data_IF_378320442595
#
_entry.id   IF_378320442595
#
_cell.length_a   1.000
_cell.length_b   1.000
_cell.length_c   1.000
_cell.angle_alpha   90.00
_cell.angle_beta   90.00
_cell.angle_gamma   90.00
#
_symmetry.space_group_name_H-M   'P 1'
#
loop_
_entity.id
_entity.type
_entity.pdbx_description
1 polymer ?
#
# COMPACT_ATOMS: atom_id res chain seq x y z
N UNK A 1 -11.65 -5.27 13.02
CA UNK A 1 -10.97 -5.57 11.35
C UNK A 1 -11.90 -4.75 10.58
N UNK A 2 -12.26 -3.97 9.46
CA UNK A 2 -12.76 -2.91 9.35
C UNK A 2 -13.01 -4.34 7.84
N UNK A 3 -14.51 -4.06 7.25
CA UNK A 3 -14.82 -4.27 5.73
C UNK A 3 -14.31 -3.52 5.00
N UNK A 4 -13.92 -4.06 3.39
CA UNK A 4 -14.20 -3.64 2.04
C UNK A 4 -15.08 -2.25 2.54
N UNK A 5 -16.26 -2.00 2.75
CA UNK A 5 -17.45 -0.93 2.33
C UNK A 5 -16.93 -0.46 3.53
N UNK A 6 -16.44 -0.53 4.62
CA UNK A 6 -16.08 0.60 6.06
C UNK A 6 -14.83 1.45 5.15
N UNK A 7 -13.65 0.45 4.73
CA UNK A 7 -12.54 1.28 4.11
C UNK A 7 -12.76 2.09 2.97
N UNK A 8 -13.49 1.54 1.80
CA UNK A 8 -14.31 2.09 0.94
C UNK A 8 -14.72 3.59 1.40
N UNK A 9 -15.77 3.55 2.26
CA UNK A 9 -16.58 4.55 2.96
C UNK A 9 -15.42 5.82 3.74
N UNK A 10 -14.66 5.34 3.95
CA UNK A 10 -13.88 6.02 4.37
C UNK A 10 -12.87 7.36 3.80
N UNK A 11 -12.56 6.41 2.83
CA UNK A 11 -11.93 7.52 1.53
C UNK A 11 -12.78 9.64 1.16
N UNK A 12 -13.28 9.33 1.61
CA UNK A 12 -14.56 10.00 1.80
C UNK A 12 -14.18 11.09 2.84
N UNK A 13 -13.56 10.87 4.13
CA UNK A 13 -13.06 11.67 4.55
C UNK A 13 -11.94 12.43 4.55
N UNK A 14 -11.22 13.41 5.24
CA UNK A 14 -9.75 14.12 5.03
C UNK A 14 -8.43 13.36 5.47
N UNK A 15 -8.82 12.58 6.58
CA UNK A 15 -7.84 11.87 6.81
C UNK A 15 -8.25 10.30 7.34
N UNK A 16 -7.56 8.99 7.22
CA UNK A 16 -7.50 7.86 7.28
C UNK A 16 -7.87 7.79 8.76
N UNK A 17 -9.20 6.61 9.06
CA UNK A 17 -9.30 6.40 10.98
C UNK A 17 -8.05 5.86 11.74
N UNK A 18 -7.86 6.35 12.86
CA UNK A 18 -6.90 6.31 13.80
C UNK A 18 -6.60 5.00 14.02
N UNK A 19 -7.71 4.07 13.83
CA UNK A 19 -7.71 2.49 13.71
C UNK A 19 -6.89 1.78 12.68
N UNK A 20 -6.92 2.21 11.96
CA UNK A 20 -6.47 1.76 10.54
C UNK A 20 -4.88 0.87 10.73
N UNK A 21 -4.58 -0.07 10.46
CA UNK A 21 -3.24 -0.48 10.83
C UNK A 21 -2.15 0.47 9.35
N UNK A 22 -0.82 0.66 9.77
CA UNK A 22 0.22 1.16 9.32
C UNK A 22 0.02 0.66 7.75
N UNK A 23 -0.01 -0.43 7.32
CA UNK A 23 -0.68 -1.27 6.26
C UNK A 23 -1.58 -0.42 5.57
N UNK A 24 -3.12 -0.48 6.03
CA UNK A 24 -4.32 -0.01 5.64
C UNK A 24 -4.12 1.82 5.10
N UNK A 25 -3.72 2.59 6.34
CA UNK A 25 -3.09 4.26 6.16
C UNK A 25 -2.16 3.93 5.04
N UNK A 26 -1.06 3.22 4.43
CA UNK A 26 -0.55 3.85 3.27
C UNK A 26 -1.02 3.31 2.13
N UNK A 27 -2.20 2.39 2.22
CA UNK A 27 -3.19 2.00 0.69
C UNK A 27 -4.01 2.94 0.89
N UNK A 28 -4.47 3.48 1.80
CA UNK A 28 -5.86 4.96 2.18
C UNK A 28 -4.96 6.05 1.30
N UNK A 29 -3.56 6.79 2.03
CA UNK A 29 -3.35 7.96 0.87
C UNK A 29 -3.13 7.51 -0.27
N UNK A 30 -2.47 6.62 -0.64
CA UNK A 30 -1.90 5.65 -2.29
C UNK A 30 -3.61 6.30 -2.86
N UNK A 31 -4.77 5.79 -2.53
CA UNK A 31 -5.82 5.97 -3.15
C UNK A 31 -6.78 7.37 -3.07
N UNK A 32 -5.86 8.20 -2.08
CA UNK A 32 -6.35 9.68 -2.30
C UNK A 32 -5.31 10.33 -3.35
N UNK A 33 -4.27 9.76 -4.17
CA UNK A 33 -2.95 10.27 -4.77
C UNK A 33 -1.64 10.94 -3.80
N UNK A 34 -2.06 10.76 -2.69
CA UNK A 34 -0.78 11.43 -1.60
C UNK A 34 0.25 9.61 -1.52
N UNK A 35 1.09 10.00 -2.42
CA UNK A 35 2.22 9.28 -2.42
C UNK A 35 3.20 9.27 -1.23
N UNK A 36 3.58 10.58 -0.85
CA UNK A 36 4.26 11.01 -0.32
C UNK A 36 3.98 10.23 1.26
N UNK A 37 2.39 10.63 1.50
CA UNK A 37 1.63 10.22 3.24
C UNK A 37 2.53 8.35 2.75
N UNK A 38 1.86 8.03 1.72
CA UNK A 38 1.69 6.70 1.69
C UNK A 38 2.87 6.14 2.02
N UNK A 39 4.09 6.40 1.35
CA UNK A 39 5.13 5.99 1.62
C UNK A 39 5.68 6.03 2.69
N UNK A 40 5.79 6.86 3.55
CA UNK A 40 6.04 7.76 5.15
C UNK A 40 5.29 6.77 5.83
N UNK A 41 3.99 6.41 5.71
CA UNK A 41 3.53 4.70 6.89
C UNK A 41 4.48 3.62 7.25
N UNK A 42 5.28 3.43 6.04
CA UNK A 42 5.65 1.99 5.69
C UNK A 42 7.18 2.11 5.82
N UNK A 43 7.73 3.62 5.52
CA UNK A 43 9.68 4.00 5.69
C UNK A 43 9.89 3.68 6.08
N UNK A 44 9.44 3.76 7.67
CA UNK A 44 10.52 3.43 9.28
C UNK A 44 10.46 2.11 9.36
N UNK A 45 9.72 0.99 8.28
CA UNK A 45 9.44 -0.17 9.08
C UNK A 45 10.23 -1.15 8.45
N UNK A 46 10.71 -2.31 8.69
CA UNK A 46 11.72 -3.38 8.43
C UNK A 46 11.00 -4.70 7.78
N UNK A 47 9.38 -5.37 8.33
CA UNK A 47 8.44 -6.31 8.05
C UNK A 47 8.49 -6.63 6.74
N UNK A 48 8.56 -7.63 5.94
CA UNK A 48 7.92 -7.69 5.07
C UNK A 48 6.93 -7.20 4.37
N UNK A 49 5.81 -7.32 4.90
CA UNK A 49 4.30 -6.23 4.82
C UNK A 49 4.69 -5.23 4.23
N UNK A 50 5.36 -3.93 5.12
CA UNK A 50 5.75 -3.55 4.77
C UNK A 50 6.58 -3.32 3.54
N UNK A 51 7.65 -3.52 3.51
CA UNK A 51 8.16 -4.09 2.31
C UNK A 51 7.69 -4.03 0.95
N UNK A 52 6.23 -4.75 0.84
CA UNK A 52 5.37 -5.27 -0.07
C UNK A 52 4.65 -4.13 -1.03
N UNK A 53 4.60 -3.44 0.50
CA UNK A 53 3.72 -2.21 0.54
C UNK A 53 4.48 -0.92 -0.82
N UNK A 54 5.58 -1.21 0.08
CA UNK A 54 6.99 0.26 -0.56
C UNK A 54 7.00 -0.30 -2.41
N UNK A 55 7.00 -1.95 -2.59
CA UNK A 55 7.44 -2.52 -3.66
C UNK A 55 6.33 -1.88 -4.57
N UNK A 56 4.87 -2.00 -4.21
CA UNK A 56 4.13 -1.65 -5.15
C UNK A 56 3.95 0.29 -5.50
N UNK A 57 4.34 0.86 -4.20
CA UNK A 57 4.51 2.16 -4.37
C UNK A 57 5.23 2.63 -5.42
N UNK A 58 6.50 1.99 -5.78
CA UNK A 58 7.69 2.45 -6.54
C UNK A 58 7.11 1.68 -8.13
N UNK A 59 6.66 0.37 -7.73
CA UNK A 59 5.99 0.72 -9.18
C UNK A 59 5.36 0.94 -9.88
N UNK A 60 4.07 1.72 -9.04
CA UNK A 60 3.12 2.86 -9.45
C UNK A 60 3.60 3.64 -10.06
N UNK A 61 4.45 4.29 -9.31
CA UNK A 61 5.01 5.92 -9.51
C UNK A 61 5.99 5.57 -11.35
N UNK A 62 6.26 4.08 -11.35
CA UNK A 62 7.33 3.77 -12.37
C UNK A 62 8.46 3.78 -11.95
N UNK A 63 9.11 3.49 -10.92
CA UNK A 63 10.41 3.52 -10.37
C UNK A 63 10.79 1.91 -10.40
N UNK A 64 10.92 1.28 -11.68
CA UNK A 64 10.44 -0.14 -11.63
C UNK A 64 12.09 -0.84 -10.71
N UNK A 65 13.12 -0.34 -11.01
CA UNK A 65 14.65 -0.92 -10.56
C UNK A 65 14.25 -1.06 -8.97
N UNK A 66 14.20 0.04 -7.66
CA UNK A 66 13.85 0.21 -6.44
C UNK A 66 12.47 -0.98 -6.11
N UNK A 67 11.16 -0.86 -6.74
CA UNK A 67 10.45 -1.76 -7.15
C UNK A 67 10.66 -3.62 -6.79
N UNK A 68 11.27 -3.61 -7.96
CA UNK A 68 12.72 -4.82 -7.27
C UNK A 68 13.07 -5.71 -6.29
N UNK A 69 13.66 -4.06 -6.05
CA UNK A 69 14.22 -4.36 -4.46
C UNK A 69 14.10 -4.58 -3.54
N UNK A 70 12.77 -3.73 -3.60
CA UNK A 70 11.39 -3.80 -2.46
C UNK A 70 11.07 -4.96 -2.72
N UNK A 71 10.40 -5.37 -3.69
CA UNK A 71 9.39 -6.99 -4.19
C UNK A 71 10.57 -8.69 -3.31
N UNK A 72 11.70 -8.16 -3.92
CA UNK A 72 12.54 -9.07 -3.57
C UNK A 72 12.64 -8.88 -1.71
N UNK A 73 12.76 -7.51 -1.09
CA UNK A 73 13.04 -7.47 0.33
C UNK A 73 11.32 -8.51 1.15
N UNK A 74 10.23 -8.27 0.16
CA UNK A 74 8.99 -8.75 0.60
C UNK A 74 9.21 -10.03 0.24
N UNK A 75 9.33 -10.83 -0.18
CA UNK A 75 9.90 -12.13 -0.61
C UNK A 75 8.54 -12.08 -1.62
N UNK A 76 8.52 -11.89 -2.68
CA UNK A 76 6.97 -11.24 -3.13
C UNK A 76 7.55 -11.35 -4.82
N UNK A 77 6.91 -11.80 -5.83
CA UNK A 77 7.18 -11.76 -7.24
C UNK A 77 6.83 -10.29 -7.92
N UNK A 78 7.46 -9.57 -8.44
CA UNK A 78 6.38 -8.20 -9.18
C UNK A 78 5.61 -9.06 -9.82
N UNK A 79 4.12 -8.40 -9.57
CA UNK A 79 3.08 -8.94 -10.23
C UNK A 79 2.69 -8.74 -11.81
N UNK A 80 2.29 -9.42 -12.46
CA UNK A 80 2.46 -9.21 -13.97
C UNK A 80 0.90 -8.22 -14.09
N UNK A 81 0.25 -7.69 -13.60
CA UNK A 81 -0.74 -7.03 -13.34
C UNK A 81 -0.69 -5.58 -13.40
N UNK A 82 -2.05 -5.00 -13.45
CA UNK A 82 -2.32 -3.46 -13.36
C UNK A 82 -2.02 -3.01 -12.23
N UNK A 83 -1.16 -1.85 -11.54
CA UNK A 83 -1.54 -1.12 -10.02
C UNK A 83 -2.47 -1.00 -9.48
N UNK A 84 -3.60 -0.76 -10.15
CA UNK A 84 -4.61 -0.62 -9.47
C UNK A 84 -5.31 -2.48 -9.43
N UNK A 85 -4.83 -3.83 -10.08
CA UNK A 85 -5.87 -4.62 -10.08
C UNK A 85 -4.56 -5.12 -7.86
N UNK A 86 -3.21 -4.71 -8.28
CA UNK A 86 -2.41 -5.14 -7.24
C UNK A 86 -2.85 -4.17 -5.70
N UNK A 87 -2.92 -2.95 -6.52
CA UNK A 87 -3.78 -2.30 -4.91
C UNK A 87 -4.94 -3.11 -3.96
N UNK A 88 -5.74 -3.32 -4.93
CA UNK A 88 -6.97 -4.13 -4.84
C UNK A 88 -6.31 -5.61 -4.05
N UNK A 89 -5.50 -6.03 -4.22
CA UNK A 89 -5.09 -7.03 -4.05
C UNK A 89 -4.72 -7.29 -2.33
N UNK A 90 -3.79 -5.96 -2.27
CA UNK A 90 -3.15 -5.85 -0.96
C UNK A 90 -4.01 -5.45 -0.06
N UNK A 91 -5.24 -4.29 -0.40
CA UNK A 91 -6.11 -4.21 0.58
C UNK A 91 -6.83 -4.95 0.94
N UNK A 92 -7.09 -6.09 0.24
CA UNK A 92 -7.61 -7.52 0.45
C UNK A 92 -6.76 -8.21 1.57
N UNK A 93 -4.98 -7.97 1.73
CA UNK A 93 -4.45 -8.96 2.30
C UNK A 93 -4.34 -8.42 3.57
N UNK A 94 -5.11 -7.04 4.34
CA UNK A 94 -4.67 -5.99 5.04
C UNK A 94 -5.59 -6.10 5.69
N UNK A 95 -6.96 -6.53 4.80
CA UNK A 95 -8.45 -6.02 5.60
C UNK A 95 -7.89 -7.12 6.92
#
# INVERSE_FOLDING_TARGET
>A
MKSLEEFTASLRNDRPDDDLSVHLKALWYDKKGDWQQAHHQVDHLNDLASAHIHAYLHRKEGDIWNADYWYKRAQQKRPEISPDEEWAQLLRLFL
#
